data_IF_753034671784
#
_entry.id   IF_753034671784
#
_cell.length_a   1.000
_cell.length_b   1.000
_cell.length_c   1.000
_cell.angle_alpha   90.00
_cell.angle_beta   90.00
_cell.angle_gamma   90.00
#
_symmetry.space_group_name_H-M   'P 1'
#
loop_
_entity.id
_entity.type
_entity.pdbx_description
1 polymer ?
#
# COMPACT_ATOMS: atom_id res chain seq x y z
N UNK A 1 -16.11 -5.03 -6.38
CA UNK A 1 -15.33 -6.64 -6.01
C UNK A 1 -13.84 -6.21 -5.91
N UNK A 2 -13.21 -6.90 -4.94
CA UNK A 2 -11.72 -6.62 -4.83
C UNK A 2 -10.64 -7.63 -5.79
N UNK A 3 -9.66 -7.59 -6.85
CA UNK A 3 -8.99 -7.96 -7.41
C UNK A 3 -8.89 -9.59 -7.13
N UNK A 4 -8.52 -10.45 -8.13
CA UNK A 4 -7.92 -11.82 -8.20
C UNK A 4 -6.64 -11.70 -8.12
N UNK A 5 -6.18 -12.93 -7.34
CA UNK A 5 -5.09 -13.62 -7.58
C UNK A 5 -4.89 -13.81 -9.15
N UNK A 6 -3.78 -13.17 -10.22
CA UNK A 6 -3.92 -13.87 -11.52
C UNK A 6 -4.28 -12.72 -12.54
N UNK A 7 -4.63 -11.61 -11.61
CA UNK A 7 -5.50 -10.05 -12.32
C UNK A 7 -4.46 -9.28 -12.75
N UNK A 8 -4.76 -8.66 -13.46
CA UNK A 8 -3.60 -7.61 -14.03
C UNK A 8 -3.47 -6.74 -13.14
N UNK A 9 -2.68 -5.98 -12.35
CA UNK A 9 -2.84 -4.94 -11.38
C UNK A 9 -3.28 -3.91 -11.81
N UNK A 10 -4.18 -2.77 -11.29
CA UNK A 10 -4.22 -1.38 -12.32
C UNK A 10 -3.33 -0.48 -12.39
N UNK A 11 -2.74 -0.02 -13.27
CA UNK A 11 -1.87 0.98 -12.87
C UNK A 11 -2.44 2.44 -12.45
N UNK A 12 -1.42 3.14 -11.68
CA UNK A 12 -1.98 4.49 -11.33
C UNK A 12 -0.49 5.48 -10.72
N UNK A 13 -0.69 6.56 -10.71
CA UNK A 13 0.04 7.21 -10.34
C UNK A 13 -0.56 8.44 -9.11
N UNK A 14 0.20 8.29 -8.17
CA UNK A 14 -0.22 8.85 -6.47
C UNK A 14 0.87 9.56 -6.37
N UNK A 15 0.78 10.87 -5.66
CA UNK A 15 1.86 11.90 -5.08
C UNK A 15 2.28 10.87 -3.50
N UNK A 16 3.15 10.62 -3.45
CA UNK A 16 3.78 10.68 -1.74
C UNK A 16 4.12 11.65 -0.65
N UNK A 17 4.54 11.53 0.11
CA UNK A 17 4.63 12.31 1.25
C UNK A 17 5.22 13.79 0.94
N UNK A 18 6.21 13.38 0.17
CA UNK A 18 6.81 14.39 -0.18
C UNK A 18 6.54 15.10 -1.62
N UNK A 19 5.41 14.97 -2.14
CA UNK A 19 4.64 15.66 -3.27
C UNK A 19 5.32 14.87 -4.73
N UNK A 20 5.86 13.74 -4.26
CA UNK A 20 6.52 13.03 -5.25
C UNK A 20 6.12 12.11 -6.10
N UNK A 21 5.93 12.01 -7.59
CA UNK A 21 4.75 11.03 -8.34
C UNK A 21 5.52 9.29 -8.28
N UNK A 22 4.63 8.70 -7.78
CA UNK A 22 4.82 7.33 -8.10
C UNK A 22 3.33 6.40 -8.80
N UNK A 23 4.58 5.81 -9.68
CA UNK A 23 3.83 5.51 -11.06
C UNK A 23 3.62 3.42 -10.67
N UNK A 24 3.24 2.76 -10.34
CA UNK A 24 2.95 1.82 -10.79
C UNK A 24 3.86 1.13 -11.77
N UNK A 25 3.31 1.18 -13.04
CA UNK A 25 3.82 0.69 -14.47
C UNK A 25 5.18 1.05 -14.55
N UNK A 26 6.23 1.91 -14.23
CA UNK A 26 7.73 2.47 -13.97
C UNK A 26 8.38 1.33 -13.30
N UNK A 27 7.31 0.35 -12.34
CA UNK A 27 8.87 -0.74 -11.75
C UNK A 27 8.41 -2.09 -12.61
N UNK A 28 7.53 -2.19 -13.36
CA UNK A 28 7.61 -3.30 -13.81
C UNK A 28 8.79 -3.68 -14.83
N UNK A 29 9.25 -4.90 -14.59
CA UNK A 29 10.44 -5.52 -14.89
C UNK A 29 11.70 -5.51 -13.81
N UNK A 30 11.28 -4.66 -12.83
CA UNK A 30 11.98 -4.22 -12.19
C UNK A 30 12.28 -4.34 -10.45
N UNK A 31 11.08 -4.33 -10.10
CA UNK A 31 10.64 -4.49 -8.77
C UNK A 31 9.18 -4.97 -8.30
N UNK A 32 8.87 -6.10 -7.64
CA UNK A 32 7.85 -6.54 -6.77
C UNK A 32 7.58 -5.23 -6.17
N UNK A 33 5.73 -5.36 -5.75
CA UNK A 33 5.78 -4.36 -4.89
C UNK A 33 4.44 -4.88 -3.98
N UNK A 34 4.70 -4.67 -2.61
CA UNK A 34 3.68 -4.99 -1.99
C UNK A 34 3.12 -3.56 -1.63
N UNK A 35 1.36 -3.71 -2.27
CA UNK A 35 0.60 -2.51 -1.93
C UNK A 35 -0.24 -2.55 -0.51
N UNK A 36 0.13 -1.49 0.57
CA UNK A 36 -0.58 -1.67 1.50
C UNK A 36 -1.99 -0.50 1.62
N UNK A 37 -2.99 -1.04 1.63
CA UNK A 37 -4.04 -0.06 1.63
C UNK A 37 -4.28 0.08 3.11
N UNK A 38 -4.38 1.42 4.04
CA UNK A 38 -4.81 1.41 5.27
C UNK A 38 -6.21 2.26 5.55
N UNK A 39 -7.00 1.93 6.22
CA UNK A 39 -8.13 2.81 6.36
C UNK A 39 -8.04 4.50 6.46
N UNK A 40 -6.75 5.17 7.98
CA UNK A 40 -7.01 6.24 7.93
C UNK A 40 -5.76 6.89 8.49
N UNK A 41 -4.83 7.76 8.00
CA UNK A 41 -3.69 8.36 8.89
C UNK A 41 -4.18 8.27 10.24
N UNK A 42 -3.53 8.36 11.05
CA UNK A 42 -3.11 8.55 12.51
C UNK A 42 -4.30 7.81 13.47
N UNK A 43 -5.37 6.68 12.49
CA UNK A 43 -5.43 5.46 13.56
C UNK A 43 -4.64 4.85 14.40
N UNK A 44 -5.22 3.89 15.36
CA UNK A 44 -4.72 3.14 16.37
C UNK A 44 -3.96 1.97 15.48
N UNK A 45 -4.73 1.03 14.95
CA UNK A 45 -4.17 -0.12 14.30
C UNK A 45 -3.04 0.49 12.93
N UNK A 46 -3.87 1.17 12.10
CA UNK A 46 -2.62 1.89 11.61
C UNK A 46 -1.52 2.20 11.41
N UNK A 47 -1.74 2.88 12.61
CA UNK A 47 -0.10 3.40 13.47
C UNK A 47 0.45 2.34 13.46
N UNK A 48 0.07 1.40 14.05
CA UNK A 48 0.93 0.19 14.81
C UNK A 48 1.24 -0.68 13.20
N UNK A 49 0.35 -1.15 12.48
CA UNK A 49 1.12 -2.14 11.15
C UNK A 49 2.27 -0.85 10.56
N UNK A 50 2.10 0.50 10.23
CA UNK A 50 3.12 1.52 9.51
C UNK A 50 3.98 1.63 10.16
N UNK A 51 4.25 1.38 11.92
CA UNK A 51 5.78 1.49 12.22
C UNK A 51 6.64 0.26 12.11
N UNK A 52 5.87 -0.75 12.14
CA UNK A 52 6.19 -1.99 12.30
C UNK A 52 6.72 -1.96 10.79
N UNK A 53 5.92 -1.84 9.58
CA UNK A 53 6.90 -1.81 8.44
C UNK A 53 8.08 -0.75 8.29
N UNK A 54 7.97 -0.42 8.95
CA UNK A 54 9.34 1.02 9.62
C UNK A 54 10.47 0.16 10.09
N UNK A 55 9.66 -0.27 10.95
CA UNK A 55 10.91 -1.18 11.86
C UNK A 55 11.42 -2.11 11.28
N UNK A 56 10.72 -2.86 10.21
CA UNK A 56 11.04 -3.63 9.21
C UNK A 56 11.66 -4.01 7.71
N UNK A 57 11.63 -2.39 7.51
CA UNK A 57 11.70 -2.29 5.98
C UNK A 57 12.95 -2.90 5.35
N UNK A 58 13.93 -3.89 5.75
CA UNK A 58 15.25 -4.20 5.07
C UNK A 58 14.31 -5.64 4.43
N UNK A 59 13.48 -6.32 5.19
CA UNK A 59 12.79 -7.14 4.52
C UNK A 59 11.82 -6.74 3.09
N UNK A 60 11.24 -5.72 3.29
CA UNK A 60 10.62 -5.13 2.40
C UNK A 60 11.45 -4.31 0.85
N UNK A 61 11.86 -3.55 1.22
CA UNK A 61 12.69 -2.89 0.57
C UNK A 61 13.87 -3.49 0.13
N UNK A 62 14.01 -3.87 -0.63
CA UNK A 62 15.53 -4.72 -1.70
C UNK A 62 15.71 -3.82 -3.06
N UNK A 63 16.49 -4.67 -3.45
CA UNK A 63 17.07 -4.45 -5.23
C UNK A 63 16.04 -4.87 -5.76
N UNK A 64 15.18 -6.24 -5.30
CA UNK A 64 13.84 -6.65 -6.28
C UNK A 64 12.63 -6.01 -5.92
N UNK A 65 12.68 -5.93 -4.52
CA UNK A 65 11.35 -5.28 -4.07
C UNK A 65 11.06 -3.86 -3.67
N UNK A 66 9.57 -3.96 -3.50
CA UNK A 66 9.21 -2.21 -2.78
C UNK A 66 8.06 -2.51 -1.84
N UNK A 67 7.44 -2.00 -0.93
CA UNK A 67 6.57 -1.27 -0.28
C UNK A 67 5.57 0.01 -0.42
N UNK A 68 4.68 0.48 -0.88
CA UNK A 68 4.37 1.68 -0.55
C UNK A 68 2.93 1.35 -0.04
N UNK A 69 2.30 2.33 0.87
CA UNK A 69 0.93 2.49 1.02
C UNK A 69 -0.26 3.43 0.83
N UNK A 70 -1.60 3.34 0.92
CA UNK A 70 -2.29 4.02 0.36
C UNK A 70 -3.27 4.48 1.37
N UNK A 71 -3.63 4.91 1.69
CA UNK A 71 -4.62 6.08 1.94
C UNK A 71 -5.51 6.85 1.23
N UNK A 72 -6.61 7.05 1.21
CA UNK A 72 -7.79 8.29 0.69
C UNK A 72 -7.32 10.02 1.61
N UNK A 73 -6.08 10.06 2.70
CA UNK A 73 -5.46 11.07 2.90
C UNK A 73 -4.85 11.88 2.47
N UNK A 74 -5.12 13.81 2.43
CA UNK A 74 -4.15 14.07 1.10
C UNK A 74 -2.47 13.83 2.05
N UNK A 75 -1.51 14.95 0.71
CA UNK A 75 -0.23 14.50 1.23
C UNK A 75 0.34 14.87 2.35
N UNK A 76 -0.81 16.36 2.54
CA UNK A 76 -0.50 17.01 3.95
C UNK A 76 -0.48 15.94 5.00
N UNK A 77 -1.31 15.33 5.04
CA UNK A 77 -1.89 14.43 6.62
C UNK A 77 -0.70 13.18 6.52
N UNK A 78 -0.42 12.56 5.11
CA UNK A 78 0.24 12.06 4.75
C UNK A 78 1.80 12.37 5.80
N UNK A 79 2.05 13.60 5.02
CA UNK A 79 3.47 14.34 5.47
C UNK A 79 3.62 14.66 7.08
N UNK A 80 2.56 14.51 7.17
CA UNK A 80 2.45 14.96 9.14
C UNK A 80 2.85 13.56 10.02
N UNK A 81 2.01 12.55 9.17
CA UNK A 81 2.60 11.23 9.84
C UNK A 81 3.33 10.13 9.54
N UNK A 82 4.50 10.72 8.29
CA UNK A 82 5.95 10.16 8.26
C UNK A 82 6.13 10.93 9.01
N UNK A 83 6.26 12.34 9.38
CA UNK A 83 7.63 13.07 10.19
C UNK A 83 7.50 12.29 11.90
N UNK A 84 5.77 12.43 12.09
CA UNK A 84 5.82 12.01 13.62
C UNK A 84 6.15 10.25 14.09
N UNK A 85 6.20 9.47 13.21
CA UNK A 85 6.44 7.95 12.94
C UNK A 85 7.71 7.77 12.35
N UNK A 86 8.45 9.00 11.75
CA UNK A 86 10.02 8.67 10.75
C UNK A 86 9.65 7.31 9.89
N UNK A 87 8.39 7.65 9.03
CA UNK A 87 8.08 6.98 7.80
C UNK A 87 9.25 7.35 6.70
N UNK A 88 9.67 6.12 5.84
CA UNK A 88 10.44 6.06 4.33
C UNK A 88 10.19 6.22 3.63
N UNK A 89 8.83 4.78 3.95
CA UNK A 89 8.60 4.30 2.61
C UNK A 89 7.46 5.21 2.30
N UNK A 90 7.20 5.26 0.59
CA UNK A 90 5.80 5.44 0.59
C UNK A 90 4.88 6.24 0.96
N UNK A 91 4.28 7.05 0.95
CA UNK A 91 2.80 6.76 1.91
C UNK A 91 2.14 7.72 0.86
N UNK A 92 1.37 7.18 -0.05
CA UNK A 92 0.54 7.55 -1.69
C UNK A 92 -0.87 7.91 -1.09
N UNK A 93 -1.45 9.63 -1.49
CA UNK A 93 -2.07 10.00 -1.09
C UNK A 93 -3.54 9.68 -2.07
N UNK A 94 -4.10 9.04 -1.70
CA UNK A 94 -5.45 8.53 -2.92
C UNK A 94 -6.68 9.43 -2.75
N UNK A 95 -6.08 10.89 -2.26
CA UNK A 95 -6.81 11.99 -1.84
C UNK A 95 -8.23 12.42 -3.06
N UNK A 96 -7.64 12.46 -4.48
CA UNK A 96 -8.54 13.20 -4.88
C UNK A 96 -7.73 13.09 -6.72
N UNK A 97 -9.15 12.57 -7.40
CA UNK A 97 -10.60 11.96 -6.82
C UNK A 97 -10.55 10.89 -6.08
N UNK A 98 -11.25 11.08 -4.84
CA UNK A 98 -11.52 9.99 -3.64
C UNK A 98 -11.38 9.20 -3.79
N UNK A 99 -10.26 8.14 -3.31
CA UNK A 99 -10.54 6.73 -3.06
C UNK A 99 -10.75 5.97 -5.03
N UNK A 100 -10.04 6.83 -5.93
CA UNK A 100 -9.91 6.25 -6.95
C UNK A 100 -9.00 4.99 -7.35
N UNK A 101 -7.75 4.97 -6.71
CA UNK A 101 -7.62 3.74 -6.66
C UNK A 101 -7.85 2.59 -5.61
N UNK A 102 -8.53 2.77 -4.84
CA UNK A 102 -8.61 2.14 -4.00
C UNK A 102 -9.84 1.28 -4.84
N UNK A 103 -10.89 2.22 -5.18
CA UNK A 103 -11.94 1.98 -5.81
C UNK A 103 -11.64 0.83 -7.11
N UNK A 104 -10.40 1.53 -7.86
CA UNK A 104 -9.86 0.69 -9.01
C UNK A 104 -9.39 -1.08 -8.65
N UNK A 105 -8.79 -0.95 -7.10
CA UNK A 105 -8.73 -2.56 -6.55
C UNK A 105 -9.69 -2.71 -5.93
N UNK A 106 -11.17 -2.46 -6.50
CA UNK A 106 -11.97 -3.06 -5.30
C UNK A 106 -12.70 -2.95 -3.74
N UNK A 107 -11.21 -2.07 -2.66
CA UNK A 107 -11.29 -2.17 -1.75
C UNK A 107 -11.73 -0.58 -1.26
N UNK A 108 -11.97 0.30 -1.86
CA UNK A 108 -12.60 1.41 -1.72
C UNK A 108 -14.25 0.81 -0.36
N UNK A 109 -13.96 1.56 1.01
CA UNK A 109 -15.64 1.29 1.57
C UNK A 109 -16.13 3.22 1.80
N UNK A 110 -17.07 2.97 1.27
CA UNK A 110 -18.33 4.04 1.19
C UNK A 110 -18.49 4.57 2.28
N UNK A 111 -19.04 3.31 3.11
CA UNK A 111 -19.55 3.80 4.79
C UNK A 111 -18.57 4.98 5.78
N UNK A 112 -17.07 4.23 5.27
CA UNK A 112 -16.25 4.91 6.18
C UNK A 112 -15.07 6.15 5.01
N UNK A 113 -15.15 6.34 4.31
CA UNK A 113 -14.85 7.48 3.18
C UNK A 113 -13.23 6.77 2.89
N UNK A 114 -12.73 5.32 3.59
CA UNK A 114 -11.27 5.22 2.81
C UNK A 114 -11.23 3.68 2.64
N UNK A 115 -9.90 3.26 2.03
CA UNK A 115 -9.97 1.78 1.77
C UNK A 115 -9.83 0.85 2.94
N UNK A 116 -9.95 -0.14 2.53
CA UNK A 116 -10.40 -1.19 3.97
C UNK A 116 -9.40 -1.84 4.06
N UNK A 117 -8.80 -2.59 4.85
CA UNK A 117 -7.65 -3.48 5.42
C UNK A 117 -7.16 -3.82 4.82
N UNK A 118 -6.48 -4.15 3.13
CA UNK A 118 -6.09 -4.90 2.31
C UNK A 118 -4.35 -4.81 2.06
N UNK A 119 -4.14 -5.86 1.26
CA UNK A 119 -2.48 -5.95 0.62
C UNK A 119 -2.89 -6.92 -0.78
N UNK A 120 -1.93 -6.22 -1.27
CA UNK A 120 -1.25 -6.83 -2.83
C UNK A 120 -0.15 -6.81 -2.92
N UNK A 121 0.47 -8.05 -3.42
CA UNK A 121 1.13 -8.43 -4.03
C UNK A 121 1.49 -8.13 -5.70
N UNK A 122 2.18 -7.37 -6.35
CA UNK A 122 2.74 -7.17 -7.50
C UNK A 122 3.27 -8.06 -7.83
N UNK A 123 3.56 -8.62 -9.22
CA UNK A 123 5.00 -9.44 -9.51
C UNK A 123 5.75 -8.47 -10.68
N UNK A 124 6.85 -9.00 -11.49
CA UNK A 124 7.49 -8.54 -12.07
C UNK A 124 6.70 -7.80 -13.21
N UNK A 125 5.89 -8.70 -13.37
CA UNK A 125 5.22 -8.52 -15.02
C UNK A 125 3.58 -7.82 -14.70
N UNK A 126 3.53 -7.32 -13.78
CA UNK A 126 2.40 -6.59 -13.29
C UNK A 126 1.09 -7.32 -12.61
N UNK A 127 1.25 -8.45 -12.69
CA UNK A 127 0.09 -9.71 -12.13
C UNK A 127 -0.04 -9.49 -10.61
N UNK A 128 -1.26 -9.48 -10.04
CA UNK A 128 -1.36 -9.94 -8.30
C UNK A 128 -1.00 -11.28 -8.32
N UNK A 129 0.05 -11.25 -7.19
CA UNK A 129 0.42 -12.57 -7.08
C UNK A 129 -0.41 -13.34 -5.66
N UNK A 130 -0.30 -12.18 -5.27
CA UNK A 130 -1.08 -12.32 -3.73
C UNK A 130 -2.46 -11.34 -2.60
N UNK A 131 -3.21 -11.39 -2.18
CA UNK A 131 -3.89 -10.61 -1.33
C UNK A 131 -4.36 -10.90 -0.17
N UNK A 132 -4.30 -9.79 0.94
CA UNK A 132 -5.15 -10.06 1.96
C UNK A 132 -6.12 -8.94 2.23
N UNK A 133 -7.29 -9.89 3.15
CA UNK A 133 -8.48 -8.58 3.24
C UNK A 133 -8.85 -8.39 4.63
N UNK A 134 -8.21 -8.29 5.45
CA UNK A 134 -8.46 -7.53 7.24
C UNK A 134 -9.80 -6.84 7.49
N UNK A 135 -10.21 -7.25 8.63
CA UNK A 135 -11.19 -6.34 9.15
C UNK A 135 -10.58 -4.71 9.73
N UNK A 136 -11.60 -4.30 9.97
CA UNK A 136 -10.81 -2.84 10.09
C UNK A 136 -9.83 -2.73 11.66
N UNK A 137 -10.30 -3.43 12.69
CA UNK A 137 -9.67 -3.43 14.05
C UNK A 137 -8.59 -4.30 13.81
N UNK A 138 -8.27 -5.13 12.73
CA UNK A 138 -7.38 -6.38 12.74
C UNK A 138 -5.90 -5.68 12.03
N UNK A 139 -4.84 -5.91 12.47
CA UNK A 139 -4.03 -5.54 12.18
C UNK A 139 -3.40 -7.07 11.09
N UNK A 140 -2.25 -6.98 9.88
CA UNK A 140 -2.10 -7.67 8.68
C UNK A 140 -0.74 -8.43 9.54
N UNK A 141 -0.51 -9.79 9.20
CA UNK A 141 0.86 -10.10 9.49
C UNK A 141 2.12 -10.23 8.60
N UNK A 142 2.71 -9.18 9.47
CA UNK A 142 4.60 -8.72 8.57
C UNK A 142 4.97 -9.93 8.16
N UNK A 143 5.30 -11.08 8.85
CA UNK A 143 5.87 -12.08 8.14
C UNK A 143 5.16 -12.55 7.08
N UNK A 144 4.06 -12.80 6.45
CA UNK A 144 3.52 -13.33 5.57
C UNK A 144 3.61 -12.65 4.76
N UNK A 145 3.70 -10.99 4.84
CA UNK A 145 3.50 -10.25 3.78
C UNK A 145 4.76 -10.31 2.99
N UNK A 146 5.74 -10.33 4.14
CA UNK A 146 7.47 -10.27 3.61
C UNK A 146 7.25 -11.23 2.64
N UNK A 147 7.29 -12.85 3.06
CA UNK A 147 7.45 -14.03 2.56
C UNK A 147 6.34 -13.67 0.92
N UNK A 148 5.62 -13.58 0.92
CA UNK A 148 4.33 -13.28 -0.44
C UNK A 148 5.41 -12.60 -1.08
N UNK A 149 5.91 -11.64 -0.33
CA UNK A 149 6.80 -10.23 -1.75
C UNK A 149 8.08 -11.00 -2.21
N UNK A 150 8.30 -11.88 -1.63
CA UNK A 150 9.98 -12.06 -1.89
C UNK A 150 9.60 -13.62 -3.43
N UNK A 151 8.27 -14.14 -2.95
CA UNK A 151 8.30 -15.18 -4.06
C UNK A 151 7.62 -14.33 -5.25
N UNK A 152 6.88 -13.22 -5.20
CA UNK A 152 6.78 -12.47 -6.86
C UNK A 152 8.12 -11.93 -7.03
N UNK A 153 8.97 -12.39 -7.00
CA UNK A 153 10.63 -12.08 -7.81
C UNK A 153 11.31 -12.96 -8.17
#
# INVERSE_FOLDING_TARGET
MPLQVGDQAPDFVLRDQHGVEFKLSSLLGHKAVLIVFFPFAFSGVCTGELTGFRDELEKFETADTTLVAISCDSVYTQRALADRDGIFFPLLADYWPHGEVASAYGVFDEESGGPTRSSFVVDLSGRLTWSVHNQMGEARDLDIQAAQLRAAV
#
